data_IF_330286097777
#
_entry.id   IF_330286097777
#
_cell.length_a   1.000
_cell.length_b   1.000
_cell.length_c   1.000
_cell.angle_alpha   90.00
_cell.angle_beta   90.00
_cell.angle_gamma   90.00
#
_symmetry.space_group_name_H-M   'P 1'
#
loop_
_entity.id
_entity.type
_entity.pdbx_description
1 polymer ?
#
# COMPACT_ATOMS: atom_id res chain seq x y z
N UNK A 1 0.41 20.53 -16.11
CA UNK A 1 1.37 20.09 -16.50
C UNK A 1 2.31 20.05 -15.40
N UNK A 2 3.29 19.11 -14.61
CA UNK A 2 4.59 19.05 -13.98
C UNK A 2 6.08 19.78 -14.56
N UNK A 3 6.39 20.36 -14.11
CA UNK A 3 7.16 20.86 -15.17
C UNK A 3 8.26 20.74 -14.32
N UNK A 4 9.52 20.20 -14.61
CA UNK A 4 10.94 19.54 -14.27
C UNK A 4 11.87 21.04 -14.27
N UNK A 5 12.49 21.77 -13.63
CA UNK A 5 13.67 22.52 -13.55
C UNK A 5 14.95 21.51 -12.96
N UNK A 6 15.94 21.66 -14.07
CA UNK A 6 16.71 20.04 -14.05
C UNK A 6 18.23 21.15 -14.30
N UNK A 7 19.10 21.61 -13.23
CA UNK A 7 20.24 22.40 -13.40
C UNK A 7 21.10 21.28 -14.14
N UNK A 8 21.99 21.24 -15.21
CA UNK A 8 22.95 19.78 -16.34
C UNK A 8 24.13 20.71 -16.05
N UNK A 9 24.87 19.61 -16.20
CA UNK A 9 26.50 19.85 -16.77
C UNK A 9 26.82 19.82 -18.24
N UNK A 10 28.01 20.57 -18.36
CA UNK A 10 27.98 21.10 -19.14
C UNK A 10 28.24 19.23 -20.36
N UNK A 11 28.69 18.19 -19.71
CA UNK A 11 28.55 17.09 -20.02
C UNK A 11 27.33 16.04 -20.05
N UNK A 12 26.79 16.05 -19.61
CA UNK A 12 25.43 15.56 -19.74
C UNK A 12 24.70 16.61 -20.93
N UNK A 13 24.99 18.04 -20.95
CA UNK A 13 24.22 18.29 -22.30
C UNK A 13 24.83 17.28 -23.22
N UNK A 14 26.29 17.34 -23.71
CA UNK A 14 26.68 16.98 -24.57
C UNK A 14 26.17 15.51 -25.11
N UNK A 15 25.99 14.59 -23.58
CA UNK A 15 25.63 13.70 -23.65
C UNK A 15 24.14 13.14 -23.99
N UNK A 16 23.24 14.36 -23.99
CA UNK A 16 22.00 14.56 -24.13
C UNK A 16 21.41 14.45 -25.43
N UNK A 17 22.50 15.57 -26.06
CA UNK A 17 22.37 15.90 -27.45
C UNK A 17 22.39 14.80 -28.29
N UNK A 18 23.69 14.07 -28.08
CA UNK A 18 24.14 12.86 -29.21
C UNK A 18 22.47 12.07 -28.60
N UNK A 19 22.07 11.49 -27.67
CA UNK A 19 20.92 10.65 -27.50
C UNK A 19 20.07 11.20 -28.51
N UNK A 20 19.79 12.81 -28.55
CA UNK A 20 18.52 13.57 -28.95
C UNK A 20 19.01 13.23 -30.80
N UNK A 21 20.23 13.07 -31.51
CA UNK A 21 20.57 12.52 -32.82
C UNK A 21 20.65 11.47 -32.66
N UNK A 22 20.64 10.53 -31.97
CA UNK A 22 20.68 8.98 -32.33
C UNK A 22 19.22 8.59 -32.51
N UNK A 23 18.42 9.29 -31.62
CA UNK A 23 16.72 8.41 -31.25
C UNK A 23 16.12 9.67 -31.99
N UNK A 24 16.14 10.84 -32.54
CA UNK A 24 15.55 11.86 -33.47
C UNK A 24 14.68 12.78 -32.87
N UNK A 25 14.89 12.64 -31.71
CA UNK A 25 14.38 13.57 -30.34
C UNK A 25 14.26 15.01 -30.54
N UNK A 26 13.27 15.58 -30.80
CA UNK A 26 13.13 17.28 -30.89
C UNK A 26 13.09 17.99 -30.39
N UNK A 27 13.29 17.53 -28.76
CA UNK A 27 12.84 18.61 -27.51
C UNK A 27 13.70 17.66 -26.39
N UNK A 28 14.63 18.64 -25.87
CA UNK A 28 15.14 18.01 -24.48
C UNK A 28 14.74 17.43 -23.20
N UNK A 29 13.48 18.02 -23.38
CA UNK A 29 12.55 17.23 -22.07
C UNK A 29 12.11 16.28 -22.63
N UNK A 30 12.01 16.08 -23.57
CA UNK A 30 11.14 14.81 -24.25
C UNK A 30 12.38 13.53 -24.08
N UNK A 31 14.09 14.39 -24.31
CA UNK A 31 14.89 13.09 -24.44
C UNK A 31 14.89 12.94 -22.61
N UNK A 32 14.96 14.05 -22.09
CA UNK A 32 15.01 13.82 -20.74
C UNK A 32 14.34 12.73 -20.02
N UNK A 33 12.98 12.75 -20.58
CA UNK A 33 11.99 11.92 -19.65
C UNK A 33 12.03 10.51 -20.45
N UNK A 34 12.50 10.27 -21.46
CA UNK A 34 12.94 9.05 -22.65
C UNK A 34 13.90 8.55 -21.65
N UNK A 35 15.12 9.36 -21.32
CA UNK A 35 16.07 8.54 -20.84
C UNK A 35 15.88 8.11 -19.55
N UNK A 36 15.15 8.82 -18.51
CA UNK A 36 15.03 8.83 -17.20
C UNK A 36 13.73 7.26 -17.42
N UNK A 37 12.77 7.00 -18.39
CA UNK A 37 11.68 6.17 -18.48
C UNK A 37 12.48 4.78 -18.50
N UNK A 38 13.19 5.26 -19.74
CA UNK A 38 13.99 3.71 -20.21
C UNK A 38 15.09 3.06 -18.89
N UNK A 39 15.01 3.96 -18.55
CA UNK A 39 16.43 3.59 -17.50
C UNK A 39 15.67 3.15 -15.83
N UNK A 40 14.48 3.35 -15.78
CA UNK A 40 13.81 3.50 -14.61
C UNK A 40 12.75 1.98 -14.96
N UNK A 41 12.84 1.86 -16.46
CA UNK A 41 12.32 0.90 -16.51
C UNK A 41 12.67 -0.73 -15.75
N UNK A 42 13.28 -1.13 -15.31
CA UNK A 42 13.58 -2.13 -14.92
C UNK A 42 13.26 -2.00 -12.72
N UNK A 43 13.24 -0.80 -12.40
CA UNK A 43 13.43 -0.70 -11.27
C UNK A 43 11.49 0.11 -10.80
N UNK A 44 10.92 0.10 -11.58
CA UNK A 44 9.07 0.09 -12.11
C UNK A 44 8.60 -0.70 -12.37
N UNK A 45 9.27 -2.02 -12.74
CA UNK A 45 8.67 -3.14 -12.79
C UNK A 45 8.32 -3.53 -11.26
N UNK A 46 7.48 -3.63 -10.75
CA UNK A 46 7.45 -4.39 -9.67
C UNK A 46 7.24 -5.59 -9.70
N UNK A 47 7.74 -6.48 -9.10
CA UNK A 47 7.17 -8.28 -9.32
C UNK A 47 5.23 -8.19 -9.73
N UNK A 48 4.85 -7.99 -10.36
CA UNK A 48 3.29 -8.07 -10.41
C UNK A 48 2.85 -9.51 -8.82
N UNK A 49 2.74 -9.05 -7.67
CA UNK A 49 2.89 -10.31 -7.07
C UNK A 49 1.22 -10.80 -7.39
N UNK A 50 1.16 -12.21 -8.23
CA UNK A 50 0.22 -13.00 -8.44
C UNK A 50 -0.28 -13.27 -7.08
N UNK A 51 -1.28 -12.44 -6.79
CA UNK A 51 -2.42 -13.48 -5.65
C UNK A 51 -3.46 -13.85 -6.04
N UNK A 52 -3.20 -14.68 -6.80
CA UNK A 52 -3.95 -16.12 -7.89
C UNK A 52 -4.18 -17.12 -6.37
N UNK A 53 -2.98 -16.72 -5.86
CA UNK A 53 -2.63 -17.79 -5.35
C UNK A 53 -2.93 -18.03 -3.48
N UNK A 54 -3.68 -16.65 -3.06
CA UNK A 54 -4.53 -16.40 -2.12
C UNK A 54 -5.60 -16.39 -2.46
N UNK A 55 -6.26 -16.40 -3.56
CA UNK A 55 -7.41 -16.86 -4.41
C UNK A 55 -8.35 -17.93 -3.64
N UNK A 56 -7.24 -19.05 -3.51
CA UNK A 56 -8.00 -20.34 -3.39
C UNK A 56 -7.79 -20.45 -2.01
N UNK A 57 -7.24 -19.41 -0.75
CA UNK A 57 -7.00 -19.58 0.15
C UNK A 57 -8.05 -18.81 0.81
N UNK A 58 -8.25 -17.64 0.53
CA UNK A 58 -9.50 -17.27 0.81
C UNK A 58 -10.65 -18.06 1.14
N UNK A 59 -11.30 -18.68 0.15
CA UNK A 59 -12.29 -19.71 0.22
C UNK A 59 -12.47 -20.75 0.96
N UNK A 60 -10.84 -20.99 1.07
CA UNK A 60 -10.81 -22.25 1.80
C UNK A 60 -10.89 -21.98 3.42
N UNK A 61 -10.56 -20.66 3.69
CA UNK A 61 -10.92 -19.96 5.29
C UNK A 61 -12.61 -19.89 5.09
N UNK A 62 -13.20 -19.23 4.13
CA UNK A 62 -14.20 -19.45 4.33
C UNK A 62 -15.12 -21.06 4.38
N UNK A 63 -14.68 -22.37 3.89
CA UNK A 63 -15.21 -23.24 3.95
C UNK A 63 -14.72 -23.72 5.15
N UNK A 64 -13.58 -23.62 5.93
CA UNK A 64 -13.42 -24.16 7.18
C UNK A 64 -14.45 -23.55 8.63
N UNK A 65 -14.45 -22.63 8.34
CA UNK A 65 -15.92 -21.38 9.64
C UNK A 65 -16.89 -22.05 8.91
N UNK A 66 -17.82 -23.09 9.71
CA UNK A 66 -19.21 -22.53 9.46
C UNK A 66 -20.03 -21.21 8.94
N UNK A 67 -20.63 -21.75 7.89
CA UNK A 67 -20.92 -21.24 7.09
C UNK A 67 -22.36 -20.48 7.43
N UNK A 68 -22.58 -19.77 8.63
CA UNK A 68 -24.02 -19.25 9.17
C UNK A 68 -23.78 -18.50 8.16
N UNK A 69 -25.52 -18.40 7.76
CA UNK A 69 -25.60 -17.36 6.52
C UNK A 69 -25.49 -16.35 7.07
N UNK A 70 -25.27 -15.67 5.99
CA UNK A 70 -25.18 -13.90 6.25
C UNK A 70 -26.33 -12.95 7.11
N UNK A 71 -25.82 -13.43 8.43
CA UNK A 71 -27.27 -12.24 8.96
C UNK A 71 -27.33 -10.94 8.40
N UNK A 72 -28.10 -9.95 8.45
CA UNK A 72 -28.55 -8.99 7.92
C UNK A 72 -27.88 -8.17 9.09
N UNK A 73 -27.04 -7.16 8.71
CA UNK A 73 -26.07 -5.98 9.01
C UNK A 73 -27.16 -5.78 10.60
N UNK A 74 -28.25 -5.91 10.96
CA UNK A 74 -28.97 -4.81 11.75
C UNK A 74 -28.54 -6.05 12.97
N UNK A 75 -28.70 -7.44 12.65
CA UNK A 75 -28.49 -7.95 13.95
C UNK A 75 -27.76 -8.45 14.68
N UNK A 76 -26.27 -8.21 13.53
CA UNK A 76 -24.28 -8.05 13.91
C UNK A 76 -24.69 -6.99 14.55
N UNK A 77 -25.29 -6.27 14.41
CA UNK A 77 -25.13 -4.44 15.21
C UNK A 77 -25.80 -4.61 16.54
N UNK A 78 -26.89 -5.19 16.96
CA UNK A 78 -27.57 -5.34 17.76
C UNK A 78 -26.45 -6.77 18.59
N UNK A 79 -25.80 -7.57 18.30
CA UNK A 79 -24.87 -8.13 19.79
C UNK A 79 -23.81 -7.50 19.30
N UNK A 80 -23.35 -6.29 19.10
CA UNK A 80 -22.19 -6.10 19.23
C UNK A 80 -22.92 -4.84 19.95
N UNK A 81 -24.08 -4.50 20.46
CA UNK A 81 -24.14 -3.58 21.20
C UNK A 81 -24.29 -4.14 22.68
N UNK A 82 -24.94 -5.07 22.39
CA UNK A 82 -25.19 -6.50 23.75
C UNK A 82 -23.69 -6.83 24.24
N UNK A 83 -22.80 -7.31 23.36
CA UNK A 83 -21.88 -7.60 23.87
C UNK A 83 -20.78 -6.27 24.90
N UNK A 84 -20.90 -5.21 24.17
CA UNK A 84 -20.37 -4.13 24.54
C UNK A 84 -20.77 -3.54 25.66
N UNK A 85 -21.94 -3.26 25.80
CA UNK A 85 -22.97 -3.37 27.49
C UNK A 85 -22.59 -4.16 28.14
N UNK A 86 -22.81 -5.40 28.18
CA UNK A 86 -21.98 -6.45 29.06
C UNK A 86 -20.19 -5.96 29.62
N UNK A 87 -19.52 -5.88 28.70
CA UNK A 87 -18.15 -5.20 28.66
C UNK A 87 -18.12 -3.94 29.48
N UNK A 88 -18.80 -3.21 29.85
CA UNK A 88 -19.01 -2.36 30.49
C UNK A 88 -19.47 -2.11 31.51
N UNK A 89 -20.72 -3.73 31.90
CA UNK A 89 -21.13 -3.29 33.40
C UNK A 89 -19.72 -4.55 34.11
N UNK A 90 -18.76 -4.79 33.73
CA UNK A 90 -17.58 -5.35 34.16
C UNK A 90 -17.34 -4.29 35.12
N UNK A 91 -17.50 -4.41 36.80
CA UNK A 91 -17.23 -2.92 37.55
C UNK A 91 -15.82 -3.81 37.69
N UNK A 92 -14.36 -2.25 36.97
CA UNK A 92 -13.23 -2.19 36.81
C UNK A 92 -12.56 -2.58 38.67
N UNK A 93 -12.69 -3.91 39.03
CA UNK A 93 -11.97 -4.12 40.48
C UNK A 93 -10.36 -3.18 40.30
N UNK A 94 -10.86 -1.87 40.57
CA UNK A 94 -9.68 -1.67 41.16
C UNK A 94 -8.64 -2.14 42.50
N UNK A 95 -7.70 -2.51 42.23
CA UNK A 95 -6.62 -3.26 42.83
C UNK A 95 -5.11 -2.46 43.20
N UNK A 96 -5.85 -1.04 43.37
CA UNK A 96 -5.22 -0.18 44.62
C UNK A 96 -4.58 -0.77 45.39
N UNK A 97 -3.74 -1.54 46.20
CA UNK A 97 -3.28 -1.85 47.39
C UNK A 97 -1.43 -2.41 47.24
N UNK A 98 -0.86 -1.07 47.12
CA UNK A 98 -0.23 -0.99 48.13
C UNK A 98 0.94 -1.49 48.71
N UNK A 99 2.05 -2.10 48.70
CA UNK A 99 3.82 -2.46 49.96
C UNK A 99 4.79 -2.52 49.15
N UNK A 100 5.44 -1.88 48.86
CA UNK A 100 6.45 -1.07 49.97
C UNK A 100 7.04 -1.51 50.81
N UNK A 101 8.60 -1.38 50.67
CA UNK A 101 9.92 -1.74 51.74
C UNK A 101 10.46 -2.97 50.75
N UNK A 102 11.92 -2.85 50.22
CA UNK A 102 13.12 -2.73 50.46
C UNK A 102 13.83 -4.25 50.45
#
# INVERSE_FOLDING_TARGET
>A
MAQINLHITPDFERALEALMQGKKIASKSEAIRYAVRETAAPYLAAPRRDFSVLEGLIDRSAAKGDVKPRRPIAELERELDAEMEQALQVPQRRKAASRGKR
#
